data_IF_892962804259
#
_entry.id   IF_892962804259
#
_cell.length_a   1.000
_cell.length_b   1.000
_cell.length_c   1.000
_cell.angle_alpha   90.00
_cell.angle_beta   90.00
_cell.angle_gamma   90.00
#
_symmetry.space_group_name_H-M   'P 1'
#
loop_
_entity.id
_entity.type
_entity.pdbx_description
1 polymer ?
#
# COMPACT_ATOMS: atom_id res chain seq x y z
N UNK A 1 25.46 47.15 -2.90
CA UNK A 1 24.78 46.13 -1.50
C UNK A 1 23.16 45.90 -1.91
N UNK A 2 22.35 46.62 -2.26
CA UNK A 2 20.99 46.45 -2.53
C UNK A 2 20.68 45.80 -3.83
N UNK A 3 22.09 45.70 -5.37
CA UNK A 3 21.52 45.37 -6.53
C UNK A 3 21.77 43.75 -6.19
N UNK A 4 22.48 43.10 -5.18
CA UNK A 4 22.08 41.96 -4.98
C UNK A 4 21.30 41.33 -4.97
N UNK A 5 20.43 41.87 -3.79
CA UNK A 5 18.71 41.56 -2.99
C UNK A 5 17.65 41.49 -4.03
N UNK A 6 17.60 42.72 -4.84
CA UNK A 6 16.79 42.30 -5.83
C UNK A 6 16.77 41.11 -7.31
N UNK A 7 18.21 40.72 -7.35
CA UNK A 7 18.50 39.96 -8.16
C UNK A 7 18.43 38.15 -7.31
N UNK A 8 18.63 38.34 -6.02
CA UNK A 8 18.46 36.75 -5.19
C UNK A 8 16.51 36.81 -5.73
N UNK A 9 16.22 37.72 -5.04
CA UNK A 9 14.83 37.90 -5.53
C UNK A 9 13.89 37.55 -6.85
N UNK A 10 14.78 37.98 -8.06
CA UNK A 10 14.33 37.45 -9.21
C UNK A 10 14.85 36.13 -9.66
N UNK A 11 15.58 35.61 -9.22
CA UNK A 11 16.27 34.30 -9.19
C UNK A 11 15.39 33.45 -8.84
N UNK A 12 14.50 33.44 -7.59
CA UNK A 12 13.78 32.50 -7.23
C UNK A 12 12.43 32.83 -7.53
N UNK A 13 11.80 34.14 -8.35
CA UNK A 13 10.74 34.08 -9.40
C UNK A 13 10.87 33.21 -10.18
N UNK A 14 12.13 32.89 -10.78
CA UNK A 14 12.15 32.39 -12.03
C UNK A 14 12.34 30.67 -11.81
N UNK A 15 12.40 30.13 -10.62
CA UNK A 15 12.36 28.84 -10.06
C UNK A 15 11.17 27.90 -10.61
N UNK A 16 11.73 26.90 -11.80
CA UNK A 16 10.58 25.99 -12.06
C UNK A 16 9.13 26.19 -11.26
N UNK A 17 8.18 26.00 -11.50
CA UNK A 17 6.86 25.83 -10.38
C UNK A 17 6.82 24.11 -10.25
N UNK A 18 7.42 23.67 -9.11
CA UNK A 18 6.89 22.03 -8.58
C UNK A 18 6.03 21.32 -9.28
N UNK A 19 5.72 20.30 -10.26
CA UNK A 19 4.90 19.69 -10.57
C UNK A 19 4.13 19.36 -9.28
N UNK A 20 2.76 19.91 -10.18
CA UNK A 20 1.42 18.81 -8.91
C UNK A 20 0.83 18.23 -9.72
N UNK A 21 0.61 17.39 -9.39
CA UNK A 21 -0.27 15.94 -10.17
C UNK A 21 -1.67 16.54 -9.82
N UNK A 22 -2.80 16.83 -10.62
CA UNK A 22 -4.19 17.43 -10.50
C UNK A 22 -5.18 16.33 -10.74
N UNK A 23 -5.86 15.82 -9.72
CA UNK A 23 -6.90 14.91 -9.76
C UNK A 23 -8.08 14.24 -11.16
N UNK A 24 -7.69 15.22 -12.43
CA UNK A 24 -8.17 14.43 -13.35
C UNK A 24 -7.26 14.39 -14.55
N UNK A 25 -5.56 14.42 -14.09
CA UNK A 25 -5.12 13.72 -15.10
C UNK A 25 -4.33 12.50 -14.28
N UNK A 26 -4.89 12.24 -13.41
CA UNK A 26 -4.59 10.68 -12.73
C UNK A 26 -5.22 9.29 -14.04
N UNK A 27 -4.01 8.82 -14.16
CA UNK A 27 -4.12 7.19 -14.64
C UNK A 27 -4.09 6.34 -13.68
N UNK A 28 -5.47 5.62 -13.62
CA UNK A 28 -5.15 4.21 -12.68
C UNK A 28 -5.23 2.86 -13.48
N UNK A 29 -3.99 1.94 -13.21
CA UNK A 29 -4.11 0.88 -13.72
C UNK A 29 -4.39 -0.27 -12.58
N UNK A 30 -4.69 -1.33 -13.29
CA UNK A 30 -5.31 -2.64 -12.64
C UNK A 30 -4.12 -3.71 -12.42
N UNK A 31 -3.58 -3.78 -11.49
CA UNK A 31 -2.53 -5.12 -11.40
C UNK A 31 -2.88 -6.86 -10.20
N UNK A 32 -2.50 -7.68 -10.90
CA UNK A 32 -2.80 -8.87 -10.57
C UNK A 32 -1.07 -8.99 -9.97
N UNK A 33 -0.85 -9.90 -8.36
CA UNK A 33 0.41 -10.05 -7.96
C UNK A 33 -0.70 -11.26 -7.28
N UNK A 34 0.26 -12.85 -7.68
CA UNK A 34 0.92 -13.59 -6.53
C UNK A 34 1.34 -13.81 -5.57
N UNK A 35 0.95 -13.87 -4.31
CA UNK A 35 2.03 -13.76 -3.34
C UNK A 35 2.56 -15.39 -2.48
N UNK A 36 2.15 -16.21 -3.61
CA UNK A 36 3.03 -17.38 -3.41
C UNK A 36 4.60 -17.60 -2.66
N UNK A 37 4.73 -18.38 -1.66
CA UNK A 37 6.05 -18.35 -1.56
C UNK A 37 6.87 -16.87 -0.78
N UNK A 38 6.08 -16.04 -1.37
CA UNK A 38 6.74 -14.37 -0.96
C UNK A 38 6.59 -14.26 0.39
N UNK A 39 7.53 -13.37 0.88
CA UNK A 39 8.06 -12.88 2.23
C UNK A 39 6.97 -11.97 2.58
N UNK A 40 5.74 -11.76 3.36
CA UNK A 40 5.44 -10.60 4.09
C UNK A 40 5.35 -9.21 4.19
N UNK A 41 6.60 -9.38 4.55
CA UNK A 41 6.50 -7.97 4.44
C UNK A 41 7.43 -7.15 3.63
N UNK A 42 8.43 -8.00 2.74
CA UNK A 42 8.66 -7.45 1.46
C UNK A 42 7.65 -6.92 0.77
N UNK A 43 6.83 -8.02 0.57
CA UNK A 43 5.83 -8.16 -0.74
C UNK A 43 4.63 -6.53 0.25
N UNK A 44 4.34 -6.51 1.18
CA UNK A 44 3.50 -5.44 1.81
C UNK A 44 3.92 -4.26 0.91
N UNK A 45 5.57 -4.12 1.39
CA UNK A 45 6.02 -2.82 1.21
C UNK A 45 6.14 -2.47 -0.46
N UNK A 46 6.38 -3.36 -1.21
CA UNK A 46 5.86 -3.41 -2.55
C UNK A 46 4.41 -2.51 -3.29
N UNK A 47 3.37 -3.48 -2.26
CA UNK A 47 2.34 -3.29 -2.79
C UNK A 47 1.91 -1.83 -2.24
N UNK A 48 2.63 -1.34 -0.83
CA UNK A 48 2.31 -0.19 -0.42
C UNK A 48 2.87 1.19 -1.22
N UNK A 49 3.80 0.91 -1.49
CA UNK A 49 4.15 1.61 -2.98
C UNK A 49 3.75 2.05 -4.39
N UNK A 50 3.48 0.66 -4.40
CA UNK A 50 2.11 0.54 -5.77
C UNK A 50 0.76 1.58 -5.48
N UNK A 51 0.27 1.32 -4.59
CA UNK A 51 -1.10 1.82 -3.98
C UNK A 51 -0.37 3.05 -3.78
N UNK A 52 0.19 3.14 -3.17
CA UNK A 52 0.19 5.17 -3.33
C UNK A 52 1.29 5.91 -4.49
N UNK A 53 1.55 5.29 -5.42
CA UNK A 53 1.59 5.72 -6.38
C UNK A 53 3.39 6.57 -6.35
N UNK A 54 4.00 5.77 -5.34
CA UNK A 54 5.56 6.07 -5.41
C UNK A 54 6.60 5.64 -6.77
N UNK A 55 6.23 4.93 -7.23
CA UNK A 55 6.95 4.57 -8.56
C UNK A 55 6.69 4.87 -9.57
N UNK A 56 5.36 5.89 -9.87
CA UNK A 56 5.33 6.78 -10.64
C UNK A 56 6.17 8.25 -10.83
N UNK A 57 6.84 9.31 -11.66
CA UNK A 57 7.54 10.22 -11.59
C UNK A 57 6.52 10.83 -11.16
N UNK A 58 5.47 11.01 -11.65
CA UNK A 58 4.29 12.23 -10.90
C UNK A 58 3.32 12.22 -9.45
N UNK A 59 4.08 11.54 -9.02
CA UNK A 59 3.85 11.26 -7.60
C UNK A 59 3.92 12.58 -6.81
N UNK A 60 2.69 12.79 -6.46
CA UNK A 60 2.54 14.08 -5.18
C UNK A 60 1.83 13.72 -3.73
N UNK A 61 2.39 13.93 -3.09
CA UNK A 61 1.90 13.37 -1.32
C UNK A 61 0.59 13.61 -1.05
N UNK A 62 -0.17 14.86 -1.79
CA UNK A 62 -1.38 14.70 -1.14
C UNK A 62 -2.59 14.45 -2.12
N UNK A 63 -2.06 13.76 -3.60
CA UNK A 63 -2.66 13.71 -4.52
C UNK A 63 -2.85 12.10 -4.31
N UNK A 64 -3.82 11.32 -4.55
CA UNK A 64 -4.17 10.28 -5.16
C UNK A 64 -3.79 9.22 -6.53
N UNK A 65 -2.53 9.64 -6.74
CA UNK A 65 -2.32 9.11 -7.67
C UNK A 65 -1.94 7.45 -8.29
N UNK A 66 -2.10 6.95 -7.19
CA UNK A 66 -1.66 5.35 -7.40
C UNK A 66 -2.36 4.58 -7.94
N UNK A 67 -2.00 3.53 -8.09
CA UNK A 67 -3.07 1.91 -9.09
C UNK A 67 -3.44 1.30 -7.92
N UNK A 68 -4.63 0.05 -8.14
CA UNK A 68 -5.67 -0.56 -8.03
C UNK A 68 -4.55 -1.89 -7.83
N UNK A 69 -4.56 -2.75 -6.82
CA UNK A 69 -3.82 -4.06 -6.50
C UNK A 69 -4.58 -5.06 -6.31
N UNK A 70 -4.69 -5.61 -6.77
CA UNK A 70 -5.43 -7.68 -6.64
C UNK A 70 -4.26 -8.45 -6.08
N UNK A 71 -4.34 -9.27 -4.80
CA UNK A 71 -3.28 -9.79 -4.82
C UNK A 71 -4.09 -10.97 -4.49
N UNK A 72 -3.82 -12.43 -4.95
CA UNK A 72 -4.24 -13.70 -4.86
C UNK A 72 -2.79 -14.87 -4.17
N UNK A 73 -3.93 -15.60 -3.56
CA UNK A 73 -3.13 -16.81 -3.13
C UNK A 73 -2.48 -16.25 -1.33
N UNK A 74 -3.22 -15.87 -0.92
CA UNK A 74 -2.75 -15.20 0.77
C UNK A 74 -2.60 -15.96 1.28
N UNK A 75 -2.97 -17.10 0.97
CA UNK A 75 -2.83 -18.69 2.65
C UNK A 75 -1.46 -18.90 2.48
N UNK A 76 -0.62 -18.34 1.01
CA UNK A 76 0.35 -19.24 0.75
C UNK A 76 1.89 -18.44 1.15
N UNK A 77 1.27 -17.28 1.62
CA UNK A 77 2.31 -16.06 1.88
C UNK A 77 3.44 -16.80 3.32
N UNK A 78 4.81 -16.02 3.20
CA UNK A 78 5.67 -16.73 4.09
C UNK A 78 6.26 -15.67 4.74
N UNK A 79 6.65 -16.11 6.42
CA UNK A 79 7.13 -15.32 7.08
C UNK A 79 8.49 -15.85 7.50
N UNK A 80 9.71 -15.21 7.84
CA UNK A 80 10.66 -15.42 8.38
C UNK A 80 10.96 -15.40 9.77
N UNK A 81 11.95 -16.43 10.56
CA UNK A 81 12.24 -16.81 11.36
C UNK A 81 11.15 -17.63 12.40
N UNK A 82 10.93 -17.22 13.69
CA UNK A 82 10.17 -17.99 14.68
C UNK A 82 8.51 -16.67 14.66
N UNK A 83 8.20 -16.02 13.39
CA UNK A 83 7.27 -14.95 13.49
C UNK A 83 5.90 -15.89 13.08
N UNK A 84 5.85 -16.86 12.82
CA UNK A 84 4.84 -18.06 12.17
C UNK A 84 4.02 -18.12 13.36
N UNK A 85 4.86 -18.75 14.83
CA UNK A 85 4.38 -19.00 15.84
C UNK A 85 4.11 -18.01 17.01
N UNK A 86 5.02 -16.82 16.59
CA UNK A 86 4.82 -16.18 18.00
C UNK A 86 4.33 -15.02 17.62
N UNK A 87 4.28 -14.31 16.06
CA UNK A 87 3.34 -13.16 15.83
C UNK A 87 2.25 -13.05 16.35
N UNK A 88 1.99 -12.08 16.97
CA UNK A 88 0.58 -11.79 17.89
C UNK A 88 -0.03 -10.59 17.27
N UNK A 89 -1.69 -10.56 16.48
CA UNK A 89 -2.49 -9.28 16.40
C UNK A 89 -3.06 -9.25 17.53
N UNK A 90 -3.27 -8.06 17.82
CA UNK A 90 -4.10 -7.49 18.85
C UNK A 90 -5.56 -6.71 18.81
N UNK A 91 -6.87 -7.20 18.90
CA UNK A 91 -7.58 -6.19 18.81
C UNK A 91 -8.29 -6.18 19.54
N UNK A 92 -9.26 -4.82 20.19
CA UNK A 92 -9.66 -4.05 21.21
C UNK A 92 -11.31 -3.97 21.09
N UNK A 93 -12.13 -4.53 22.16
CA UNK A 93 -13.58 -4.33 21.42
C UNK A 93 -14.59 -3.09 22.31
N UNK A 94 -13.67 -2.13 22.93
CA UNK A 94 -13.17 -1.08 23.20
C UNK A 94 -14.26 -1.35 24.87
N UNK A 95 -14.84 -2.49 25.00
CA UNK A 95 -15.20 -2.58 26.15
C UNK A 95 -14.13 -3.06 27.80
N UNK A 96 -14.17 -2.84 29.51
CA UNK A 96 -13.03 -3.36 29.92
C UNK A 96 -12.76 -4.75 29.88
N UNK A 97 -11.64 -5.26 29.93
CA UNK A 97 -10.71 -6.40 29.79
C UNK A 97 -10.99 -7.22 28.11
N UNK A 98 -11.71 -6.12 26.90
CA UNK A 98 -11.89 -6.87 25.56
C UNK A 98 -11.03 -6.57 24.97
N UNK A 99 -9.58 -7.02 25.25
CA UNK A 99 -8.48 -7.27 24.43
C UNK A 99 -8.53 -8.56 23.69
N UNK A 100 -8.13 -8.54 22.49
CA UNK A 100 -8.68 -10.15 21.59
C UNK A 100 -6.88 -10.54 21.32
N UNK A 101 -6.39 -11.70 20.87
CA UNK A 101 -5.13 -11.63 20.96
C UNK A 101 -5.52 -13.11 19.98
N UNK A 102 -5.10 -12.74 18.96
CA UNK A 102 -4.57 -13.48 17.39
C UNK A 102 -3.24 -14.14 17.31
N UNK A 103 -3.09 -15.46 17.43
CA UNK A 103 -1.42 -15.43 16.73
C UNK A 103 -1.51 -15.65 14.65
N UNK A 104 -0.33 -15.36 14.26
CA UNK A 104 -0.17 -15.57 13.10
C UNK A 104 -1.09 -17.08 12.11
N UNK A 105 -0.56 -18.45 12.91
CA UNK A 105 -1.41 -19.27 12.19
C UNK A 105 -2.79 -18.65 12.86
N UNK A 106 -3.03 -19.32 13.63
CA UNK A 106 -4.51 -18.66 13.62
C UNK A 106 -5.11 -17.68 12.60
N UNK A 107 -4.37 -16.82 12.11
CA UNK A 107 -5.16 -15.79 10.98
C UNK A 107 -5.18 -16.72 9.57
N UNK A 108 -4.03 -17.33 9.72
CA UNK A 108 -3.74 -17.80 8.08
C UNK A 108 -4.87 -18.84 7.66
N UNK A 109 -5.30 -19.53 8.80
CA UNK A 109 -6.37 -20.76 9.15
C UNK A 109 -7.92 -19.82 8.46
N UNK A 110 -8.08 -18.91 9.05
CA UNK A 110 -9.36 -18.56 9.45
C UNK A 110 -9.46 -17.08 8.22
N UNK A 111 -8.38 -16.02 8.24
CA UNK A 111 -8.97 -15.35 7.36
C UNK A 111 -7.47 -14.84 6.65
N UNK A 112 -6.47 -14.98 6.08
CA UNK A 112 -5.18 -14.95 5.58
C UNK A 112 -5.31 -13.79 4.71
N UNK A 113 -6.52 -12.86 4.49
CA UNK A 113 -6.19 -11.97 3.74
C UNK A 113 -6.14 -10.51 4.73
N UNK A 114 -6.96 -10.55 5.92
CA UNK A 114 -6.52 -9.82 7.32
C UNK A 114 -5.15 -9.58 7.40
N UNK A 115 -4.07 -10.44 7.16
CA UNK A 115 -2.72 -10.06 7.53
C UNK A 115 -2.06 -9.34 6.71
N UNK A 116 -2.13 -9.92 5.33
CA UNK A 116 -1.07 -8.73 4.16
C UNK A 116 -2.46 -7.45 4.26
N UNK A 117 -3.59 -7.24 4.54
CA UNK A 117 -4.23 -6.26 4.71
C UNK A 117 -3.77 -5.43 6.31
N UNK A 118 -3.54 -5.77 7.13
CA UNK A 118 -2.85 -5.38 8.05
C UNK A 118 -1.56 -4.79 7.87
N UNK A 119 -0.79 -5.29 7.04
CA UNK A 119 0.37 -5.27 7.15
C UNK A 119 0.97 -4.01 5.85
N UNK A 120 0.03 -3.71 4.82
CA UNK A 120 -0.27 -2.55 4.04
C UNK A 120 -1.16 -1.78 4.49
N UNK A 121 -1.83 -1.88 5.43
CA UNK A 121 -2.52 -0.24 6.14
C UNK A 121 -1.69 0.24 7.41
N UNK A 122 -0.75 -0.52 8.11
CA UNK A 122 0.22 -0.31 8.91
C UNK A 122 1.37 0.15 7.74
N UNK A 123 1.90 0.25 6.61
CA UNK A 123 2.67 1.34 6.09
C UNK A 123 2.01 2.18 5.21
N UNK A 124 0.66 2.35 5.21
CA UNK A 124 0.04 3.96 4.95
C UNK A 124 0.43 4.43 5.63
N UNK A 125 -0.22 6.02 5.34
CA UNK A 125 -0.76 6.66 6.32
C UNK A 125 -1.60 6.74 6.91
N UNK A 126 -1.83 7.31 8.36
CA UNK A 126 -2.90 7.57 9.39
C UNK A 126 -4.08 8.50 8.94
N UNK A 127 -3.48 9.13 7.82
CA UNK A 127 -4.95 10.29 7.04
C UNK A 127 -6.11 9.89 6.75
N UNK A 128 -6.73 10.91 6.18
CA UNK A 128 -8.01 10.62 5.65
C UNK A 128 -7.77 9.85 4.05
N UNK A 129 -6.69 10.28 3.21
CA UNK A 129 -6.23 9.97 1.91
C UNK A 129 -5.59 8.45 2.33
N UNK A 130 -4.75 8.07 3.17
CA UNK A 130 -4.57 7.04 3.26
C UNK A 130 -5.67 5.62 3.34
N UNK A 131 -6.54 6.20 3.80
CA UNK A 131 -8.13 4.42 4.02
C UNK A 131 -8.64 5.08 2.97
N UNK A 132 -8.51 6.21 2.12
CA UNK A 132 -9.44 6.45 0.28
C UNK A 132 -8.47 5.51 -0.18
N UNK A 133 -6.60 5.25 -0.39
CA UNK A 133 -5.69 4.70 -0.97
C UNK A 133 -5.77 3.53 -0.36
N UNK A 134 -6.07 2.91 1.00
CA UNK A 134 -6.54 1.20 1.20
C UNK A 134 -7.44 0.69 0.43
N UNK A 135 -8.43 1.48 0.24
CA UNK A 135 -10.00 0.54 -0.41
C UNK A 135 -9.39 -0.06 -1.84
N UNK A 136 -8.44 0.78 -2.57
CA UNK A 136 -7.87 0.02 -4.01
C UNK A 136 -7.27 -1.02 -3.68
N UNK A 137 -6.42 -1.86 -2.59
CA UNK A 137 -6.17 -2.88 -2.25
C UNK A 137 -7.19 -4.05 -2.58
N UNK A 138 -6.92 -5.10 -3.35
CA UNK A 138 -8.23 -5.83 -3.08
C UNK A 138 -6.98 -7.37 -2.65
N UNK A 139 -7.70 -8.07 -1.91
CA UNK A 139 -7.10 -9.21 -1.18
C UNK A 139 -7.75 -10.21 -1.23
N UNK A 140 -7.47 -11.82 -1.96
CA UNK A 140 -8.01 -12.94 -1.81
C UNK A 140 -7.00 -13.99 -1.46
N UNK A 141 -7.86 -15.03 -0.84
CA UNK A 141 -7.31 -16.11 -0.30
C UNK A 141 -6.50 -17.10 -0.95
N UNK A 142 -7.14 -17.47 -2.26
CA UNK A 142 -7.45 -18.56 -3.39
C UNK A 142 -6.85 -17.57 -4.65
N UNK A 143 -6.47 -18.35 -5.99
CA UNK A 143 -6.19 -18.04 -6.58
C UNK A 143 -7.32 -17.18 -7.69
N UNK A 144 -8.70 -17.11 -7.47
CA UNK A 144 -9.21 -16.31 -8.20
C UNK A 144 -9.87 -15.20 -7.46
N UNK A 145 -9.88 -14.55 -8.67
CA UNK A 145 -10.87 -13.23 -8.27
C UNK A 145 -11.25 -12.83 -9.07
N UNK A 146 -12.37 -11.27 -8.73
CA UNK A 146 -13.96 -11.22 -9.46
C UNK A 146 -13.76 -9.94 -10.12
N UNK A 147 -12.30 -9.55 -10.45
CA UNK A 147 -12.16 -8.26 -10.97
C UNK A 147 -11.51 -8.33 -12.62
N UNK A 148 -12.29 -9.92 -13.60
CA UNK A 148 -11.44 -10.30 -14.83
C UNK A 148 -11.97 -9.07 -15.48
N UNK A 149 -13.33 -7.88 -15.62
CA UNK A 149 -13.83 -6.96 -16.13
C UNK A 149 -12.83 -5.83 -16.45
N UNK A 150 -11.87 -5.72 -15.26
CA UNK A 150 -10.81 -4.89 -15.16
C UNK A 150 -9.49 -4.50 -16.01
N UNK A 151 -9.31 -6.11 -16.39
CA UNK A 151 -7.99 -6.90 -17.23
C UNK A 151 -6.96 -6.28 -16.77
N UNK A 152 -7.02 -6.88 -15.68
CA UNK A 152 -5.64 -6.12 -14.52
C UNK A 152 -4.49 -6.82 -15.27
N UNK A 153 -3.19 -6.15 -14.93
CA UNK A 153 -2.09 -6.59 -15.83
C UNK A 153 -1.09 -7.76 -14.31
N UNK A 154 -1.05 -8.55 -15.12
CA UNK A 154 0.53 -8.90 -14.06
C UNK A 154 1.23 -7.90 -13.43
N UNK A 155 1.80 -8.58 -12.35
CA UNK A 155 2.92 -7.53 -11.74
C UNK A 155 3.65 -8.99 -10.61
N UNK A 156 4.60 -8.54 -11.31
CA UNK A 156 6.00 -9.47 -10.57
C UNK A 156 7.25 -8.74 -9.84
N UNK A 157 6.91 -7.78 -8.85
CA UNK A 157 7.79 -7.11 -8.35
C UNK A 157 9.04 -8.05 -8.09
N UNK A 158 10.34 -7.41 -8.01
CA UNK A 158 11.37 -7.55 -7.75
C UNK A 158 11.71 -7.44 -6.13
N UNK A 159 11.89 -8.93 -5.71
CA UNK A 159 11.76 -8.66 -3.78
C UNK A 159 12.77 -9.49 -3.41
#
# INVERSE_FOLDING_TARGET
>A
HRCCRRQRQMCIRDSMKTYSLKKEEVNRDWFVLDVTDMVLGRVATKIADRIRGKDKPTFTPHTDGGDYVIVINAEKIKVTGSKYENKKYYSHSLYPGGLKTKTFKELVDKNPERIIEEAVKGMLPKNKLGKAIFKKLKVFSGPIHDHDSQQPKEWNPII
#
